data_IF_383555117883
#
_entry.id   IF_383555117883
#
_cell.length_a   1.000
_cell.length_b   1.000
_cell.length_c   1.000
_cell.angle_alpha   90.00
_cell.angle_beta   90.00
_cell.angle_gamma   90.00
#
_symmetry.space_group_name_H-M   'P 1'
#
loop_
_entity.id
_entity.type
_entity.pdbx_description
1 polymer ?
#
# COMPACT_ATOMS: atom_id res chain seq x y z
N UNK A 1 6.54 20.26 -8.46
CA UNK A 1 7.99 19.31 -8.54
C UNK A 1 8.85 18.98 -6.89
N UNK A 2 8.62 18.09 -6.60
CA UNK A 2 9.45 18.13 -5.37
C UNK A 2 11.01 17.51 -5.74
N UNK A 3 12.05 18.04 -5.67
CA UNK A 3 13.11 17.14 -5.89
C UNK A 3 13.89 16.72 -4.77
N UNK A 4 13.39 15.21 -5.50
CA UNK A 4 14.02 13.89 -4.21
C UNK A 4 15.27 13.88 -4.38
N UNK A 5 16.18 14.45 -3.30
CA UNK A 5 17.43 13.59 -3.52
C UNK A 5 17.68 12.31 -2.83
N UNK A 6 18.32 11.48 -3.40
CA UNK A 6 18.03 9.61 -2.87
C UNK A 6 18.53 9.94 -1.12
N UNK A 7 17.61 8.89 -0.90
CA UNK A 7 17.72 8.53 0.83
C UNK A 7 17.11 10.17 1.08
N UNK A 8 15.67 11.11 0.99
CA UNK A 8 15.46 11.98 1.71
C UNK A 8 14.75 11.49 2.38
N UNK A 9 14.30 11.94 3.37
CA UNK A 9 13.40 11.48 4.85
C UNK A 9 12.24 12.55 4.53
N UNK A 10 11.12 12.01 4.15
CA UNK A 10 9.78 13.22 4.36
C UNK A 10 9.62 12.75 5.93
N UNK A 11 9.37 11.99 6.59
CA UNK A 11 9.11 11.46 7.65
C UNK A 11 10.00 10.68 8.29
N UNK A 12 9.52 10.95 9.87
CA UNK A 12 10.98 9.80 10.94
C UNK A 12 11.21 8.75 10.31
N UNK A 13 10.52 8.36 9.73
CA UNK A 13 10.36 6.82 9.78
C UNK A 13 10.20 6.42 8.34
N UNK A 14 10.42 7.31 7.08
CA UNK A 14 9.61 6.65 5.94
C UNK A 14 10.70 7.96 4.87
N UNK A 15 11.99 6.81 3.89
CA UNK A 15 12.85 7.31 3.57
C UNK A 15 12.82 6.87 1.73
N UNK A 16 12.66 8.13 0.63
CA UNK A 16 12.74 7.99 -0.11
C UNK A 16 14.29 7.76 -1.04
N UNK A 17 13.98 6.79 -2.61
CA UNK A 17 14.80 6.58 -3.23
C UNK A 17 14.47 6.77 -4.87
N UNK A 18 15.27 7.68 -5.34
CA UNK A 18 15.14 7.58 -7.02
C UNK A 18 15.57 6.32 -7.42
N UNK A 19 15.46 5.40 -8.08
CA UNK A 19 16.01 4.10 -8.33
C UNK A 19 17.08 4.33 -9.84
N UNK A 20 16.55 4.86 -10.73
CA UNK A 20 17.08 5.61 -11.50
C UNK A 20 18.46 6.03 -11.39
N UNK A 21 19.10 6.47 -10.01
CA UNK A 21 20.40 7.07 -9.60
C UNK A 21 20.74 5.75 -8.64
N UNK A 22 22.13 5.78 -8.01
CA UNK A 22 22.53 4.85 -7.07
C UNK A 22 22.31 4.65 -6.01
N UNK A 23 21.55 3.58 -5.71
CA UNK A 23 21.29 3.04 -4.34
C UNK A 23 22.48 3.50 -3.47
N UNK A 24 22.37 3.29 -1.99
CA UNK A 24 23.11 2.72 -1.17
C UNK A 24 23.58 1.45 -1.35
N UNK A 25 24.92 1.09 -1.18
CA UNK A 25 25.53 -0.51 -0.58
C UNK A 25 24.89 -1.22 0.00
N UNK A 26 24.00 -0.69 1.31
CA UNK A 26 22.93 -1.22 1.96
C UNK A 26 21.98 -0.31 2.52
N UNK A 27 20.41 -1.24 2.36
CA UNK A 27 19.52 -0.64 2.57
C UNK A 27 18.83 -1.08 3.36
N UNK A 28 18.44 -0.54 4.59
CA UNK A 28 17.57 -1.66 5.77
C UNK A 28 15.96 -1.18 6.16
N UNK A 29 15.39 -2.23 6.46
CA UNK A 29 13.86 -1.49 6.85
C UNK A 29 13.20 -2.77 7.06
N UNK A 30 11.87 -2.66 6.80
CA UNK A 30 10.86 -3.94 7.13
C UNK A 30 9.78 -3.84 6.16
N UNK A 31 9.78 -2.09 5.51
CA UNK A 31 8.35 -2.17 4.48
C UNK A 31 8.98 -1.68 3.42
N UNK A 32 8.83 -1.96 1.81
CA UNK A 32 9.25 -1.37 0.80
C UNK A 32 8.68 -0.93 -0.03
N UNK A 33 8.25 0.17 -0.66
CA UNK A 33 6.54 0.62 -1.28
C UNK A 33 7.43 0.63 -2.67
N UNK A 34 7.53 0.40 -3.68
CA UNK A 34 7.72 0.22 -5.00
C UNK A 34 6.87 0.50 -6.36
N UNK A 35 7.36 2.02 -6.66
CA UNK A 35 6.67 2.48 -7.82
C UNK A 35 7.55 1.85 -8.83
N UNK A 36 7.29 0.81 -9.79
CA UNK A 36 7.85 0.68 -10.81
C UNK A 36 6.91 0.69 -12.24
N UNK A 37 7.69 1.66 -12.80
CA UNK A 37 6.59 2.32 -13.78
C UNK A 37 7.54 2.50 -15.26
N UNK A 38 8.65 2.45 -15.25
CA UNK A 38 9.45 2.72 -16.37
C UNK A 38 10.89 1.65 -16.55
N UNK A 39 11.37 0.84 -15.49
CA UNK A 39 12.46 0.33 -15.78
C UNK A 39 12.05 -0.93 -15.93
N UNK A 40 12.93 -1.88 -16.94
CA UNK A 40 12.52 -2.76 -17.47
C UNK A 40 13.52 -3.88 -17.32
N UNK A 41 14.91 -3.72 -17.29
CA UNK A 41 16.09 -4.38 -17.14
C UNK A 41 15.26 -5.18 -15.66
N UNK A 42 15.50 -6.57 -15.88
CA UNK A 42 15.48 -8.00 -15.29
C UNK A 42 16.49 -7.79 -14.01
N UNK A 43 17.42 -7.78 -14.74
CA UNK A 43 18.73 -7.63 -14.21
C UNK A 43 18.95 -6.78 -13.19
N UNK A 44 18.30 -5.37 -13.57
CA UNK A 44 18.51 -4.26 -12.73
C UNK A 44 17.47 -4.56 -11.42
N UNK A 45 16.07 -4.88 -11.68
CA UNK A 45 14.88 -5.43 -10.49
C UNK A 45 15.59 -6.57 -9.75
N UNK A 46 16.26 -7.57 -10.63
CA UNK A 46 16.30 -8.81 -9.64
C UNK A 46 18.11 -8.15 -8.29
N UNK A 47 18.68 -7.58 -8.99
CA UNK A 47 19.71 -6.75 -8.04
C UNK A 47 19.38 -6.27 -6.79
N UNK A 48 17.93 -5.03 -7.21
CA UNK A 48 17.71 -4.33 -6.23
C UNK A 48 16.52 -5.28 -5.21
N UNK A 49 16.10 -6.73 -5.87
CA UNK A 49 15.05 -7.36 -5.16
C UNK A 49 16.13 -7.74 -4.10
N UNK A 50 17.26 -8.57 -4.20
CA UNK A 50 18.34 -9.43 -3.85
C UNK A 50 18.74 -8.06 -2.54
N UNK A 51 19.50 -6.93 -2.77
CA UNK A 51 19.34 -6.06 -1.60
C UNK A 51 18.26 -5.54 -0.90
N UNK A 52 17.04 -5.72 -1.45
CA UNK A 52 16.01 -5.47 -0.02
C UNK A 52 15.87 -6.48 0.50
N UNK A 53 15.70 -7.92 0.18
CA UNK A 53 15.72 -9.05 0.37
C UNK A 53 16.87 -8.94 2.05
N UNK A 54 18.34 -8.61 1.47
CA UNK A 54 19.18 -8.84 2.41
C UNK A 54 19.34 -7.70 3.85
N UNK A 55 18.37 -6.51 3.06
CA UNK A 55 18.21 -5.59 4.10
C UNK A 55 17.19 -5.56 5.49
N UNK A 56 16.73 -6.66 5.46
CA UNK A 56 15.21 -7.04 6.52
C UNK A 56 14.17 -6.91 5.82
N UNK A 57 13.87 -6.11 4.60
CA UNK A 57 12.43 -5.81 3.99
C UNK A 57 11.67 -7.40 4.13
N UNK A 58 10.36 -7.56 4.50
CA UNK A 58 9.26 -8.64 4.52
C UNK A 58 8.26 -8.07 3.70
N UNK A 59 8.05 -7.26 3.95
CA UNK A 59 6.59 -6.29 3.28
C UNK A 59 6.95 -5.49 1.98
N UNK A 60 5.91 -5.64 1.15
CA UNK A 60 6.24 -5.20 -0.27
C UNK A 60 5.34 -4.77 -0.96
N UNK A 61 4.88 -3.90 -1.10
CA UNK A 61 3.48 -3.39 -2.15
C UNK A 61 4.09 -2.17 -3.13
N UNK A 62 3.72 -2.66 -4.63
CA UNK A 62 4.36 -2.98 -5.49
C UNK A 62 3.42 -1.70 -6.62
N UNK A 63 3.47 -1.17 -7.08
CA UNK A 63 2.42 -0.07 -8.31
C UNK A 63 3.04 0.31 -9.17
N UNK A 64 2.67 0.42 -10.15
CA UNK A 64 2.79 0.49 -11.95
C UNK A 64 3.27 -0.53 -12.85
N UNK A 65 3.09 -0.36 -14.22
CA UNK A 65 2.86 -1.14 -15.24
C UNK A 65 3.77 -1.78 -14.94
N UNK A 66 5.02 -2.44 -14.63
CA UNK A 66 6.09 -2.92 -14.71
C UNK A 66 5.99 -3.90 -13.10
N UNK A 67 4.73 -3.62 -12.07
CA UNK A 67 4.20 -4.46 -11.55
C UNK A 67 4.58 -5.91 -11.22
N UNK A 68 4.42 -6.71 -12.25
CA UNK A 68 4.76 -8.39 -12.03
C UNK A 68 5.69 -8.61 -12.66
N UNK A 69 6.93 -7.98 -12.91
CA UNK A 69 8.20 -8.21 -13.10
C UNK A 69 8.63 -7.77 -12.03
N UNK A 70 8.67 -7.15 -11.08
CA UNK A 70 8.68 -6.94 -9.48
C UNK A 70 8.68 -7.61 -8.65
N UNK A 71 7.47 -8.41 -8.67
CA UNK A 71 6.95 -9.37 -8.34
C UNK A 71 7.54 -10.83 -8.20
N UNK A 72 7.64 -10.63 -9.50
CA UNK A 72 8.07 -12.15 -10.24
C UNK A 72 9.58 -12.60 -9.81
N UNK A 73 10.55 -11.22 -9.46
CA UNK A 73 12.14 -11.22 -9.24
C UNK A 73 12.29 -11.37 -7.44
N UNK A 74 11.46 -10.69 -6.71
CA UNK A 74 10.75 -10.58 -5.11
C UNK A 74 10.93 -12.04 -5.00
N UNK A 75 9.34 -12.58 -5.87
CA UNK A 75 9.12 -14.13 -5.34
C UNK A 75 10.56 -14.69 -5.58
N UNK A 76 11.43 -14.71 -6.48
CA UNK A 76 12.41 -15.57 -7.35
C UNK A 76 13.52 -15.37 -5.79
N UNK A 77 13.26 -13.99 -5.25
CA UNK A 77 14.72 -13.86 -4.51
C UNK A 77 14.13 -14.35 -2.72
N UNK A 78 12.39 -14.30 -2.00
CA UNK A 78 12.25 -14.48 -1.37
C UNK A 78 12.14 -15.99 -1.11
N UNK A 79 12.12 -16.28 -1.97
CA UNK A 79 11.54 -17.89 -2.16
C UNK A 79 11.62 -18.93 -1.38
N UNK A 80 12.38 -18.92 -0.34
CA UNK A 80 12.46 -20.16 1.20
C UNK A 80 12.04 -19.34 2.37
N UNK A 81 11.36 -17.94 2.53
CA UNK A 81 11.19 -16.98 3.68
C UNK A 81 9.34 -16.97 3.36
N UNK A 82 9.07 -18.10 3.97
CA UNK A 82 7.45 -17.67 4.10
C UNK A 82 6.84 -16.39 4.58
N UNK A 83 7.28 -15.29 5.48
CA UNK A 83 7.10 -14.83 6.03
C UNK A 83 6.29 -13.67 5.09
N UNK A 84 7.50 -13.58 3.92
CA UNK A 84 7.08 -12.25 3.07
C UNK A 84 6.04 -11.68 1.98
N UNK A 85 5.53 -10.68 2.63
CA UNK A 85 4.16 -10.41 1.94
C UNK A 85 4.62 -9.62 0.78
N UNK A 86 3.50 -9.87 -0.33
CA UNK A 86 3.99 -9.46 -1.44
C UNK A 86 2.58 -9.06 -2.50
N UNK A 87 2.13 -7.43 -2.41
CA UNK A 87 1.06 -6.66 -3.21
C UNK A 87 1.43 -5.92 -4.26
N UNK A 88 0.97 -6.36 -5.62
CA UNK A 88 1.44 -5.77 -6.42
C UNK A 88 0.16 -5.29 -7.20
N UNK A 89 0.55 -3.98 -7.26
CA UNK A 89 -1.18 -3.65 -8.96
C UNK A 89 -0.85 -2.28 -9.58
N UNK A 90 -0.92 -2.79 -11.04
CA UNK A 90 -0.78 -1.37 -12.10
C UNK A 90 -1.72 -0.13 -11.55
N UNK A 91 -2.67 -0.58 -10.43
CA UNK A 91 -3.64 0.94 -10.78
C UNK A 91 -3.80 0.96 -9.30
N UNK A 92 -3.56 0.60 -8.20
CA UNK A 92 -3.74 1.23 -6.63
C UNK A 92 -2.59 2.02 -6.18
N UNK A 93 -2.21 3.18 -6.98
CA UNK A 93 -1.47 4.44 -6.96
C UNK A 93 -2.46 4.75 -5.45
N UNK A 94 -3.82 5.06 -5.11
CA UNK A 94 -4.13 5.91 -4.11
C UNK A 94 -4.15 5.14 -2.69
N UNK A 95 -4.26 3.65 -3.09
CA UNK A 95 -4.15 3.06 -1.89
C UNK A 95 -3.04 2.54 -1.46
N UNK A 96 -1.67 2.43 -1.96
CA UNK A 96 -0.48 2.73 -1.57
C UNK A 96 0.18 3.64 -1.12
N UNK A 97 -0.56 4.93 -0.89
CA UNK A 97 -0.51 5.80 -0.15
C UNK A 97 -1.39 6.10 1.42
N UNK A 98 -2.42 4.95 1.04
CA UNK A 98 -2.88 4.83 2.71
C UNK A 98 -2.37 3.49 3.74
N UNK A 99 -1.76 2.49 2.64
CA UNK A 99 -0.58 1.54 3.02
C UNK A 99 0.33 2.24 3.67
N UNK A 100 1.16 3.23 2.91
CA UNK A 100 2.55 3.92 3.22
C UNK A 100 1.73 4.96 5.09
N UNK A 101 0.82 5.51 4.91
CA UNK A 101 0.55 6.48 5.71
C UNK A 101 0.43 5.26 7.22
N UNK A 102 -0.34 3.76 7.05
CA UNK A 102 -1.15 2.68 7.67
C UNK A 102 0.15 2.78 8.33
N UNK A 103 1.18 1.80 7.51
CA UNK A 103 2.53 1.83 8.12
C UNK A 103 3.68 2.68 9.15
N UNK A 104 3.91 3.20 8.37
CA UNK A 104 4.36 4.59 8.87
C UNK A 104 3.79 5.59 10.40
N UNK A 105 2.80 5.15 10.71
CA UNK A 105 2.20 5.05 11.72
C UNK A 105 1.64 4.33 12.88
N UNK A 106 0.70 3.15 12.57
CA UNK A 106 0.63 2.23 13.56
C UNK A 106 1.54 0.85 13.34
N UNK A 107 2.51 0.94 13.07
CA UNK A 107 3.59 -0.26 13.39
C UNK A 107 4.74 0.45 13.60
N UNK A 108 4.85 -0.44 15.23
CA UNK A 108 6.27 0.14 15.79
C UNK A 108 7.07 -0.34 15.29
N UNK A 109 8.43 0.45 15.46
CA UNK A 109 9.84 0.59 14.83
C UNK A 109 9.97 -0.23 13.20
N UNK A 110 8.87 0.10 12.69
CA UNK A 110 9.07 0.39 11.21
C UNK A 110 9.32 1.19 10.61
N UNK A 111 10.86 1.01 9.93
CA UNK A 111 11.20 1.56 8.63
C UNK A 111 10.56 1.72 7.29
N UNK A 112 9.98 2.41 6.47
CA UNK A 112 9.29 2.15 5.04
C UNK A 112 10.03 3.07 3.91
N UNK A 113 11.01 2.26 3.15
CA UNK A 113 11.60 2.94 2.01
C UNK A 113 10.72 2.58 0.85
N UNK A 114 10.44 3.96 0.50
CA UNK A 114 10.12 4.19 -1.02
C UNK A 114 11.29 4.09 -1.41
N UNK A 115 10.64 3.57 -2.73
CA UNK A 115 11.57 3.33 -4.03
C UNK A 115 11.02 3.70 -5.48
N UNK A 116 11.29 4.16 -6.58
CA UNK A 116 11.26 4.57 -7.24
C UNK A 116 11.39 5.17 -8.36
N UNK A 117 11.10 4.79 -10.09
CA UNK A 117 11.77 4.70 -10.89
C UNK A 117 10.85 6.33 -12.42
N UNK A 118 10.18 6.38 -11.94
CA UNK A 118 9.23 7.77 -11.82
C UNK A 118 8.73 8.60 -11.17
N UNK A 119 9.80 10.23 -11.06
CA UNK A 119 9.49 11.12 -10.03
C UNK A 119 8.44 11.45 -10.06
N UNK A 120 7.17 11.57 -11.29
CA UNK A 120 5.99 12.14 -11.16
C UNK A 120 5.07 10.99 -10.42
N UNK A 121 5.03 10.11 -10.54
CA UNK A 121 4.37 9.19 -9.77
C UNK A 121 5.18 9.36 -8.51
N UNK A 122 6.11 9.52 -8.05
CA UNK A 122 6.95 9.47 -6.68
C UNK A 122 6.38 10.65 -5.86
N UNK A 123 6.50 11.79 -6.51
CA UNK A 123 6.00 13.07 -6.10
C UNK A 123 4.60 12.60 -5.76
N UNK A 124 3.82 12.68 -6.40
CA UNK A 124 2.23 11.91 -6.07
C UNK A 124 1.56 11.43 -4.70
N UNK A 125 2.68 10.24 -4.74
CA UNK A 125 2.88 9.38 -3.47
C UNK A 125 3.12 9.78 -1.85
N UNK A 126 4.58 11.07 -2.29
CA UNK A 126 4.39 11.67 -1.42
C UNK A 126 3.91 12.75 -0.96
N UNK A 127 3.11 13.56 -1.60
CA UNK A 127 2.17 14.69 -1.47
C UNK A 127 1.03 14.33 -1.35
N UNK A 128 0.66 13.00 -1.12
CA UNK A 128 -0.86 12.48 -0.82
C UNK A 128 -0.60 11.84 0.82
N UNK A 129 0.89 10.69 0.69
CA UNK A 129 0.53 10.38 2.19
C UNK A 129 0.77 11.59 3.09
N UNK A 130 1.71 12.61 2.72
CA UNK A 130 1.58 13.32 3.70
C UNK A 130 0.36 14.36 3.84
N UNK A 131 -0.50 14.42 3.13
CA UNK A 131 -1.91 14.64 3.26
C UNK A 131 -2.52 13.88 3.65
N UNK A 132 -2.58 12.73 3.70
CA UNK A 132 -3.26 11.68 4.34
C UNK A 132 -2.93 11.76 5.91
N UNK A 133 -1.44 11.84 6.49
CA UNK A 133 -1.02 11.92 7.44
C UNK A 133 -1.52 12.95 8.73
N UNK A 134 -1.92 14.21 7.88
CA UNK A 134 -1.79 15.57 8.24
C UNK A 134 -3.39 15.58 8.25
N UNK A 135 -4.65 14.56 7.79
CA UNK A 135 -5.29 14.68 7.75
C UNK A 135 -6.37 15.66 6.99
N UNK A 136 -5.82 16.12 5.68
CA UNK A 136 -6.15 16.70 4.74
C UNK A 136 -7.16 16.02 3.69
N UNK A 137 -6.85 14.44 3.69
CA UNK A 137 -7.07 13.48 2.52
C UNK A 137 -7.38 12.66 2.92
N UNK A 138 -8.13 11.45 2.22
CA UNK A 138 -8.35 9.81 2.42
C UNK A 138 -8.81 9.73 4.17
N UNK A 139 -8.31 8.58 4.74
CA UNK A 139 -9.08 7.62 5.69
C UNK A 139 -7.68 8.37 6.69
N UNK A 140 -8.14 8.18 7.82
CA UNK A 140 -7.40 8.63 9.47
C UNK A 140 -6.50 7.03 8.97
N UNK A 141 -5.32 6.99 9.10
CA UNK A 141 -4.39 5.55 9.54
C UNK A 141 -4.96 4.16 9.68
N UNK A 142 -5.63 4.45 11.04
CA UNK A 142 -6.19 3.61 11.83
C UNK A 142 -7.53 3.24 11.39
N UNK A 143 -8.32 3.69 10.28
CA UNK A 143 -9.78 3.01 9.66
C UNK A 143 -8.95 2.43 8.34
N UNK A 144 -8.16 3.04 7.80
CA UNK A 144 -7.45 2.15 6.82
C UNK A 144 -7.09 0.75 7.30
N UNK A 145 -6.56 0.17 8.71
CA UNK A 145 -5.96 -1.11 9.08
C UNK A 145 -7.50 -1.24 9.64
N UNK A 146 -8.52 -0.94 10.01
CA UNK A 146 -9.60 -1.54 10.53
C UNK A 146 -10.22 -1.84 9.09
N UNK A 147 -10.13 -1.49 8.14
CA UNK A 147 -10.71 -2.18 6.88
C UNK A 147 -9.75 -3.48 6.43
N UNK A 148 -8.74 -3.33 6.24
CA UNK A 148 -7.55 -4.16 6.90
C UNK A 148 -7.69 -5.77 7.47
N UNK A 149 -8.48 -5.60 8.41
CA UNK A 149 -8.23 -6.64 9.45
C UNK A 149 -9.94 -6.97 8.96
N UNK A 150 -10.91 -5.92 8.57
CA UNK A 150 -12.24 -6.29 8.71
C UNK A 150 -12.99 -5.67 9.92
N UNK A 151 -14.15 -5.12 9.30
CA UNK A 151 -14.95 -4.36 9.68
C UNK A 151 -16.51 -4.52 9.47
N UNK A 152 -17.18 -4.46 11.06
CA UNK A 152 -18.90 -4.01 10.03
C UNK A 152 -19.18 -2.66 10.77
N UNK A 153 -19.97 -1.89 9.79
CA UNK A 153 -20.80 -0.58 9.67
C UNK A 153 -22.13 -0.64 9.75
N UNK A 154 -22.71 0.81 9.38
CA UNK A 154 -23.46 1.22 8.87
C UNK A 154 -23.47 2.06 7.80
N UNK A 155 -24.23 2.02 6.95
CA UNK A 155 -24.30 2.57 5.66
C UNK A 155 -26.05 2.74 5.15
N UNK A 156 -26.51 4.05 4.81
CA UNK A 156 -27.44 3.91 4.98
C UNK A 156 -28.83 3.38 5.93
N UNK A 157 -28.47 3.25 7.04
CA UNK A 157 -29.50 2.39 7.92
C UNK A 157 -29.53 0.85 7.30
N UNK A 158 -28.46 0.31 6.78
CA UNK A 158 -27.79 -1.61 6.40
C UNK A 158 -27.07 -1.48 7.19
N UNK A 159 -26.96 -2.75 7.94
CA UNK A 159 -25.84 -3.53 8.20
C UNK A 159 -24.76 -3.65 7.02
N UNK A 160 -23.55 -3.32 6.88
CA UNK A 160 -22.08 -3.69 6.17
C UNK A 160 -21.42 -4.52 6.41
N UNK A 161 -20.32 -5.02 5.82
CA UNK A 161 -19.38 -5.80 6.28
C UNK A 161 -18.27 -5.51 5.16
N UNK A 162 -16.80 -5.54 6.00
CA UNK A 162 -15.69 -5.71 5.25
C UNK A 162 -15.35 -7.10 6.07
N UNK A 163 -15.14 -8.29 5.58
CA UNK A 163 -14.62 -9.31 6.05
C UNK A 163 -13.10 -9.62 5.10
N UNK A 164 -12.28 -10.54 5.98
CA UNK A 164 -10.66 -10.15 5.70
C UNK A 164 -10.68 -11.96 5.71
N UNK A 165 -10.68 -12.98 5.05
CA UNK A 165 -10.42 -14.42 4.79
C UNK A 165 -9.27 -14.73 3.91
N UNK A 166 -9.44 -16.10 3.78
CA UNK A 166 -8.86 -16.37 2.46
C UNK A 166 -9.60 -15.80 0.97
N UNK A 167 -10.91 -15.16 1.15
CA UNK A 167 -11.28 -14.44 0.34
C UNK A 167 -11.44 -13.24 1.04
N UNK A 168 -11.72 -11.84 0.32
CA UNK A 168 -12.69 -10.61 1.09
C UNK A 168 -13.68 -10.19 0.36
N UNK A 169 -14.66 -10.37 1.23
CA UNK A 169 -16.05 -10.38 1.00
C UNK A 169 -16.86 -8.83 1.70
N UNK A 170 -17.04 -7.59 0.73
CA UNK A 170 -17.67 -5.94 0.87
C UNK A 170 -19.24 -6.24 0.60
N UNK A 171 -20.05 -5.64 1.49
CA UNK A 171 -21.10 -5.27 1.02
C UNK A 171 -22.26 -5.25 2.09
N UNK A 172 -23.76 -4.74 1.84
CA UNK A 172 -24.58 -5.28 2.86
C UNK A 172 -24.82 -6.63 3.09
N UNK A 173 -24.82 -6.90 4.33
CA UNK A 173 -24.87 -8.06 5.21
C UNK A 173 -25.72 -9.19 4.61
N UNK A 174 -25.83 -9.88 4.10
CA UNK A 174 -26.13 -10.95 3.01
C UNK A 174 -26.04 -10.61 1.57
N UNK A 175 -25.43 -9.37 1.28
CA UNK A 175 -25.40 -9.21 -0.47
C UNK A 175 -23.98 -8.77 -0.91
N UNK A 176 -22.52 -9.26 -0.02
CA UNK A 176 -21.76 -9.17 -0.11
C UNK A 176 -21.32 -9.86 -1.24
N UNK A 177 -19.94 -9.05 -2.09
CA UNK A 177 -19.21 -9.48 -3.26
C UNK A 177 -17.72 -9.85 -2.72
N UNK A 178 -17.29 -11.07 -3.78
CA UNK A 178 -16.18 -11.83 -3.10
C UNK A 178 -15.22 -11.38 -3.71
N UNK A 179 -13.92 -10.42 -3.86
CA UNK A 179 -12.62 -10.14 -4.56
C UNK A 179 -11.48 -10.50 -4.04
N UNK A 180 -10.86 -10.81 -4.72
CA UNK A 180 -9.26 -11.78 -4.64
C UNK A 180 -8.10 -10.51 -4.07
N UNK A 181 -7.85 -9.52 -3.72
CA UNK A 181 -7.78 -8.43 -3.01
C UNK A 181 -8.14 -7.13 -2.85
N UNK A 182 -7.97 -6.66 -1.43
CA UNK A 182 -9.07 -5.53 -0.84
C UNK A 182 -9.09 -4.37 -1.84
N UNK A 183 -7.77 -4.08 -2.46
CA UNK A 183 -7.57 -2.72 -3.64
C UNK A 183 -8.45 -3.24 -4.71
N UNK A 184 -8.75 -3.73 -5.31
CA UNK A 184 -10.70 -4.46 -6.06
C UNK A 184 -11.24 -4.05 -5.26
N UNK A 185 -11.86 -4.82 -4.56
CA UNK A 185 -12.77 -4.31 -3.73
C UNK A 185 -13.15 -2.60 -3.27
N UNK A 186 -12.26 -1.86 -3.14
CA UNK A 186 -12.07 -0.43 -2.58
C UNK A 186 -12.36 0.01 -3.59
N UNK A 187 -11.95 0.29 -4.72
CA UNK A 187 -12.31 0.42 -6.07
C UNK A 187 -14.02 0.42 -7.11
N UNK A 188 -14.29 -0.83 -6.54
CA UNK A 188 -15.25 -1.72 -7.00
C UNK A 188 -16.96 -0.36 -6.45
N UNK A 189 -17.46 -0.14 -7.66
CA UNK A 189 -18.91 0.44 -6.93
C UNK A 189 -19.80 -0.54 -6.53
N UNK A 190 -19.64 -0.18 -4.82
CA UNK A 190 -20.58 -1.15 -3.77
C UNK A 190 -21.34 0.49 -3.44
N UNK A 191 -22.53 -0.05 -2.44
CA UNK A 191 -23.27 0.76 -1.99
C UNK A 191 -24.02 2.22 -2.49
N UNK A 192 -24.85 1.86 -3.58
CA UNK A 192 -25.88 2.91 -4.90
C UNK A 192 -24.76 2.67 -5.58
N UNK A 193 -23.44 2.60 -5.61
CA UNK A 193 -22.88 2.68 -6.69
C UNK A 193 -21.06 3.78 -6.68
N UNK A 194 -21.62 4.31 -5.35
CA UNK A 194 -20.35 5.04 -4.87
C UNK A 194 -18.72 3.87 -4.67
N UNK A 195 -17.96 4.78 -4.84
CA UNK A 195 -16.82 3.79 -4.23
C UNK A 195 -16.79 3.92 -2.79
N UNK A 196 -15.90 3.15 -2.02
CA UNK A 196 -15.67 3.31 -0.53
C UNK A 196 -15.25 4.22 0.14
N UNK A 197 -13.98 4.82 -0.99
CA UNK A 197 -13.95 6.29 -0.59
C UNK A 197 -14.89 7.27 -0.46
N UNK A 198 -16.04 7.48 -1.21
CA UNK A 198 -17.17 8.02 -1.46
C UNK A 198 -17.82 7.88 -0.23
N UNK A 199 -17.68 6.63 0.23
CA UNK A 199 -18.99 6.24 1.70
C UNK A 199 -18.74 6.46 2.45
N UNK A 200 -17.30 6.82 3.05
CA UNK A 200 -16.61 6.74 4.17
C UNK A 200 -17.06 8.07 4.99
N UNK A 201 -17.46 9.44 4.78
CA UNK A 201 -18.12 9.95 5.54
C UNK A 201 -19.69 9.81 5.72
N UNK A 202 -20.35 8.94 5.44
CA UNK A 202 -21.50 9.03 5.32
C UNK A 202 -21.93 7.44 6.27
N UNK A 203 -20.25 6.77 6.88
CA UNK A 203 -20.57 5.91 7.49
C UNK A 203 -20.41 6.15 8.84
N UNK A 204 -21.56 5.29 9.76
CA UNK A 204 -21.98 5.35 11.05
C UNK A 204 -22.01 4.03 11.63
N UNK A 205 -22.76 4.14 12.78
CA UNK A 205 -22.75 2.83 14.21
C UNK A 205 -21.48 2.16 14.28
N UNK A 206 -20.28 2.53 13.78
CA UNK A 206 -19.05 1.57 14.00
C UNK A 206 -18.93 1.21 15.67
N UNK A 207 -19.15 0.00 15.69
CA UNK A 207 -18.96 -0.86 16.52
C UNK A 207 -17.73 -1.80 17.18
N UNK A 208 -17.00 -0.96 18.20
CA UNK A 208 -15.92 -1.08 18.40
C UNK A 208 -16.17 -2.86 19.09
N UNK A 209 -15.95 -3.57 17.92
CA UNK A 209 -15.61 -4.82 18.98
C UNK A 209 -14.32 -5.44 18.84
N UNK A 210 -14.30 -5.16 20.10
CA UNK A 210 -12.65 -5.67 21.28
C UNK A 210 -12.45 -7.02 20.83
#
# INVERSE_FOLDING_TARGET
MMFIKNGTRIRDNIICYDILFRLPERLTGTHCFIIGHHIQSEQRIRNIAEKLHKGGFYYFNIFGQHCDLWKSALISTVSNDLSAVIEASPVAREEMCEELAMHSTLVENTECCVIADDDMFLDYLIKDTLDILDGIKGFPPLWWKRFRDGMEFIYNGKDCIVSISDSILIGELGQEKSFDCIFIGFREPLFDGKSFNDVWSEISGLSVKW
#
